data_IF_544763227547
#
_entry.id   IF_544763227547
#
_cell.length_a   1.000
_cell.length_b   1.000
_cell.length_c   1.000
_cell.angle_alpha   90.00
_cell.angle_beta   90.00
_cell.angle_gamma   90.00
#
_symmetry.space_group_name_H-M   'P 1'
#
loop_
_entity.id
_entity.type
_entity.pdbx_description
1 polymer ?
#
# COMPACT_ATOMS: atom_id res chain seq x y z
N UNK A 1 -1.80 -19.26 4.02
CA UNK A 1 -1.50 -19.97 3.04
C UNK A 1 -3.10 -20.03 1.55
N UNK A 2 -3.45 -21.10 2.44
CA UNK A 2 -4.77 -21.32 1.38
C UNK A 2 -5.82 -19.97 0.61
N UNK A 3 -5.56 -18.96 1.56
CA UNK A 3 -6.54 -17.54 1.19
C UNK A 3 -5.55 -17.12 0.05
N UNK A 4 -4.22 -17.07 -0.01
CA UNK A 4 -4.10 -16.37 -1.25
C UNK A 4 -4.04 -17.32 -2.50
N UNK A 5 -3.87 -18.54 -2.60
CA UNK A 5 -4.11 -19.43 -3.35
C UNK A 5 -5.80 -19.06 -4.32
N UNK A 6 -6.60 -19.22 -3.19
CA UNK A 6 -7.67 -18.62 -3.53
C UNK A 6 -8.14 -17.22 -4.09
N UNK A 7 -7.63 -16.64 -3.61
CA UNK A 7 -7.47 -14.95 -4.53
C UNK A 7 -6.76 -15.73 -5.75
N UNK A 8 -5.48 -15.68 -5.81
CA UNK A 8 -4.53 -15.78 -6.93
C UNK A 8 -5.60 -16.55 -8.14
N UNK A 9 -6.13 -17.52 -7.79
CA UNK A 9 -7.22 -18.20 -8.57
C UNK A 9 -8.34 -17.25 -9.31
N UNK A 10 -9.22 -16.79 -8.80
CA UNK A 10 -10.09 -16.17 -8.35
C UNK A 10 -9.66 -14.64 -9.29
N UNK A 11 -8.37 -14.08 -9.74
CA UNK A 11 -7.61 -13.26 -10.26
C UNK A 11 -7.33 -13.76 -11.72
N UNK A 12 -6.94 -14.90 -11.68
CA UNK A 12 -6.98 -15.74 -12.92
C UNK A 12 -7.87 -15.97 -13.57
N UNK A 13 -9.02 -16.32 -13.14
CA UNK A 13 -10.44 -17.16 -13.75
C UNK A 13 -11.14 -15.78 -14.53
N UNK A 14 -11.22 -14.68 -13.67
CA UNK A 14 -11.48 -13.37 -14.06
C UNK A 14 -10.84 -12.35 -14.52
N UNK A 15 -9.96 -12.50 -14.92
CA UNK A 15 -8.60 -11.73 -15.72
C UNK A 15 -9.24 -10.97 -16.83
N UNK A 16 -9.33 -9.77 -17.03
CA UNK A 16 -9.90 -8.74 -18.22
C UNK A 16 -9.10 -7.70 -18.53
N UNK A 17 -9.58 -7.45 -19.94
CA UNK A 17 -8.80 -6.05 -20.28
C UNK A 17 -9.78 -5.02 -20.28
N UNK A 18 -9.50 -4.02 -20.10
CA UNK A 18 -10.27 -2.91 -19.77
C UNK A 18 -9.63 -1.71 -20.75
N UNK A 19 -10.71 -1.09 -22.12
CA UNK A 19 -10.05 0.29 -22.33
C UNK A 19 -10.20 1.07 -21.63
N UNK A 20 -8.84 2.00 -21.55
CA UNK A 20 -8.83 3.03 -20.75
C UNK A 20 -8.37 3.99 -21.55
N UNK A 21 -8.89 5.49 -21.29
CA UNK A 21 -7.97 6.71 -21.82
C UNK A 21 -6.60 7.35 -21.34
N UNK A 22 -6.27 7.62 -21.64
CA UNK A 22 -4.88 8.41 -21.74
C UNK A 22 -4.69 9.62 -20.36
N UNK A 23 -5.97 10.13 -20.82
CA UNK A 23 -6.26 11.14 -19.48
C UNK A 23 -6.92 10.59 -18.02
N UNK A 24 -7.01 9.35 -18.29
CA UNK A 24 -7.45 8.15 -16.76
C UNK A 24 -6.14 7.88 -16.39
N UNK A 25 -5.28 7.58 -16.74
CA UNK A 25 -3.71 7.09 -16.04
C UNK A 25 -3.19 8.86 -15.86
N UNK A 26 -3.40 9.56 -16.77
CA UNK A 26 -2.61 11.09 -15.86
C UNK A 26 -3.50 11.26 -14.81
N UNK A 27 -4.88 11.47 -14.57
CA UNK A 27 -5.61 11.46 -13.46
C UNK A 27 -5.17 10.51 -12.38
N UNK A 28 -5.11 9.48 -12.42
CA UNK A 28 -4.76 8.40 -11.44
C UNK A 28 -2.70 8.74 -11.32
N UNK A 29 -2.18 9.59 -11.65
CA UNK A 29 -1.11 9.70 -11.30
C UNK A 29 -0.63 11.00 -10.94
N UNK A 30 -1.66 12.00 -11.15
CA UNK A 30 -1.70 13.07 -10.79
C UNK A 30 -2.43 13.11 -8.71
N UNK A 31 -4.10 11.89 -8.86
CA UNK A 31 -4.19 11.51 -7.63
C UNK A 31 -2.97 10.77 -6.69
N UNK A 32 -2.38 9.81 -7.06
CA UNK A 32 -0.81 9.38 -5.93
C UNK A 32 -0.55 10.62 -5.88
N UNK A 33 0.08 10.89 -6.89
CA UNK A 33 1.49 12.37 -6.49
C UNK A 33 0.39 13.36 -6.03
N UNK A 34 -0.61 13.51 -5.37
CA UNK A 34 -1.08 14.67 -4.26
C UNK A 34 -1.19 13.85 -3.12
N UNK A 35 -1.34 12.64 -3.08
CA UNK A 35 -1.97 11.66 -1.74
C UNK A 35 -0.24 11.65 -1.17
N UNK A 36 0.79 11.73 -2.07
CA UNK A 36 2.16 11.34 -1.62
C UNK A 36 2.61 13.19 -0.65
N UNK A 37 2.58 13.90 -1.61
CA UNK A 37 3.05 15.26 -1.43
C UNK A 37 1.85 15.63 0.10
N UNK A 38 0.67 15.24 -0.14
CA UNK A 38 -0.34 16.05 1.27
C UNK A 38 0.75 15.09 2.30
N UNK A 39 0.42 13.35 2.27
CA UNK A 39 1.51 12.87 3.52
C UNK A 39 2.26 13.20 3.96
N UNK A 40 3.69 13.65 2.69
CA UNK A 40 4.79 14.46 3.00
C UNK A 40 4.69 15.72 3.80
N UNK A 41 3.80 16.55 3.55
CA UNK A 41 3.94 17.80 4.07
C UNK A 41 3.20 17.78 5.58
N UNK A 42 2.16 17.02 5.68
CA UNK A 42 1.91 16.47 7.21
C UNK A 42 2.92 16.42 8.23
N UNK A 43 4.22 15.18 7.26
CA UNK A 43 5.34 14.85 8.42
C UNK A 43 6.16 16.18 9.02
N UNK A 44 6.27 16.79 7.50
CA UNK A 44 7.65 17.79 7.61
C UNK A 44 6.81 19.12 7.94
N UNK A 45 5.77 19.24 8.20
CA UNK A 45 5.01 20.67 9.51
C UNK A 45 5.54 20.44 10.43
N UNK A 46 5.04 19.08 11.01
CA UNK A 46 5.46 18.73 12.15
C UNK A 46 6.99 18.61 12.87
N UNK A 47 7.81 18.09 11.47
CA UNK A 47 9.07 17.85 12.08
C UNK A 47 9.32 19.56 11.97
N UNK A 48 9.10 20.31 11.12
CA UNK A 48 9.41 22.06 11.19
C UNK A 48 9.15 22.52 12.48
N UNK A 49 7.75 22.21 13.13
CA UNK A 49 7.32 22.85 14.48
C UNK A 49 8.38 22.25 16.04
N UNK A 50 8.19 20.65 15.64
CA UNK A 50 9.04 20.22 16.93
C UNK A 50 10.29 20.11 16.99
N UNK A 51 11.33 20.40 15.78
CA UNK A 51 12.47 20.93 15.92
C UNK A 51 12.97 22.16 16.68
N UNK A 52 11.88 22.81 16.49
CA UNK A 52 12.04 24.36 16.95
C UNK A 52 12.31 24.34 18.62
N UNK A 53 11.08 23.04 18.96
CA UNK A 53 11.07 23.46 20.43
C UNK A 53 12.45 23.11 21.48
N UNK A 54 12.72 23.64 22.49
CA UNK A 54 13.65 23.53 23.44
C UNK A 54 13.34 22.32 24.58
N UNK A 55 11.89 21.76 24.15
CA UNK A 55 11.79 20.15 25.06
C UNK A 55 10.57 19.79 23.96
N UNK A 56 11.28 18.57 23.54
CA UNK A 56 10.15 17.40 23.23
C UNK A 56 9.03 16.80 23.53
N UNK A 57 8.08 16.68 23.64
CA UNK A 57 7.30 15.53 24.32
C UNK A 57 7.95 14.14 23.60
N UNK A 58 7.51 12.85 24.20
CA UNK A 58 7.97 11.69 23.98
C UNK A 58 7.29 11.16 22.20
N UNK A 59 6.44 11.78 22.24
CA UNK A 59 6.23 11.61 20.96
C UNK A 59 6.55 12.12 19.29
N UNK A 60 6.86 13.39 20.26
CA UNK A 60 7.55 14.34 19.27
C UNK A 60 8.90 13.67 18.78
N UNK A 61 9.63 13.59 20.04
CA UNK A 61 10.85 12.99 20.56
C UNK A 61 10.74 11.91 19.21
N UNK A 62 9.73 10.89 18.82
CA UNK A 62 9.80 9.81 18.30
C UNK A 62 10.29 10.00 17.25
N UNK A 63 9.14 11.21 16.52
CA UNK A 63 8.93 11.26 15.03
C UNK A 63 10.22 11.79 15.17
N UNK A 64 10.92 13.05 15.48
CA UNK A 64 12.01 13.55 14.93
C UNK A 64 13.17 12.65 14.90
N UNK A 65 13.49 11.86 15.82
CA UNK A 65 14.34 10.70 15.60
C UNK A 65 14.62 9.87 14.56
N UNK A 66 13.03 9.64 14.09
CA UNK A 66 12.89 8.58 12.73
C UNK A 66 12.06 9.25 11.63
N UNK A 67 12.48 10.11 11.32
CA UNK A 67 11.96 11.29 10.05
C UNK A 67 12.44 11.53 9.26
N UNK A 68 14.21 10.25 9.30
CA UNK A 68 14.86 10.40 8.09
C UNK A 68 13.76 9.24 7.00
N UNK A 69 13.40 7.53 7.90
CA UNK A 69 12.47 7.12 6.81
C UNK A 69 11.25 7.45 6.44
N UNK A 70 10.50 8.37 6.84
CA UNK A 70 9.20 9.18 6.35
C UNK A 70 9.97 9.98 4.94
N UNK A 71 11.20 10.41 5.26
CA UNK A 71 11.71 10.94 3.93
C UNK A 71 12.05 10.34 2.82
N UNK A 72 13.32 9.38 3.12
CA UNK A 72 13.25 8.24 2.29
C UNK A 72 12.10 7.58 1.50
N UNK A 73 11.21 7.36 2.46
CA UNK A 73 10.14 6.64 2.01
C UNK A 73 9.16 7.91 0.89
N UNK A 74 9.23 8.73 0.94
CA UNK A 74 8.31 9.69 -0.32
C UNK A 74 9.06 10.31 -0.76
N UNK A 75 10.72 10.01 -0.85
CA UNK A 75 11.31 10.18 -2.04
C UNK A 75 11.25 9.05 -3.20
N UNK A 76 11.30 7.70 -2.74
CA UNK A 76 10.73 6.49 -3.16
C UNK A 76 9.82 6.71 -3.68
N UNK A 77 8.78 6.85 -2.92
CA UNK A 77 7.27 6.99 -3.88
C UNK A 77 7.66 7.62 -5.03
N UNK A 78 7.88 9.26 -5.28
CA UNK A 78 8.10 10.18 -6.12
C UNK A 78 8.96 9.18 -7.15
N UNK A 79 9.59 8.78 -6.84
CA UNK A 79 10.44 8.22 -8.12
C UNK A 79 9.97 7.03 -8.56
N UNK A 80 8.91 6.05 -7.69
CA UNK A 80 8.63 4.87 -8.48
C UNK A 80 7.35 5.31 -9.04
N UNK A 81 6.70 5.93 -8.69
CA UNK A 81 5.26 7.19 -9.52
C UNK A 81 5.73 7.74 -11.13
N UNK A 82 6.86 8.06 -10.89
CA UNK A 82 7.70 8.32 -12.17
C UNK A 82 7.38 7.49 -13.33
N UNK A 83 8.47 6.33 -12.43
CA UNK A 83 8.56 5.31 -13.60
C UNK A 83 7.49 4.57 -13.51
N UNK A 84 6.20 4.39 -12.87
CA UNK A 84 5.06 3.89 -13.03
C UNK A 84 4.52 4.57 -14.28
N UNK A 85 4.51 5.93 -14.00
CA UNK A 85 3.84 6.54 -15.52
C UNK A 85 4.40 6.80 -16.73
N UNK A 86 5.94 6.31 -16.61
CA UNK A 86 6.01 6.06 -18.09
C UNK A 86 5.70 4.92 -18.57
N UNK A 87 5.46 3.87 -17.24
CA UNK A 87 5.14 2.43 -18.13
C UNK A 87 3.60 2.41 -18.59
N UNK A 88 2.58 3.36 -17.91
CA UNK A 88 1.60 3.48 -18.43
C UNK A 88 0.47 4.14 -19.18
N UNK A 89 1.38 5.61 -19.04
CA UNK A 89 1.09 6.52 -20.45
C UNK A 89 0.79 6.63 -21.31
N UNK A 90 1.24 5.57 -22.28
CA UNK A 90 0.24 5.32 -23.19
C UNK A 90 -0.13 4.10 -23.61
N UNK A 91 -0.29 3.37 -22.88
CA UNK A 91 -1.21 2.46 -22.05
C UNK A 91 -2.90 2.65 -23.15
N UNK A 92 -3.85 2.06 -23.82
CA UNK A 92 -5.10 1.85 -23.96
C UNK A 92 -5.71 0.78 -23.65
N UNK A 93 -5.13 0.30 -22.61
CA UNK A 93 -6.21 -1.20 -22.10
C UNK A 93 -4.90 -1.56 -20.65
N UNK A 94 -5.88 -1.62 -19.74
CA UNK A 94 -5.78 -1.85 -17.97
C UNK A 94 -6.13 -3.41 -17.89
N UNK A 95 -5.27 -4.48 -17.48
CA UNK A 95 -5.55 -5.72 -17.04
C UNK A 95 -6.01 -5.61 -15.59
N UNK A 96 -7.68 -6.25 -15.55
CA UNK A 96 -8.29 -6.10 -14.54
C UNK A 96 -8.86 -7.49 -14.04
N UNK A 97 -9.42 -7.77 -12.83
CA UNK A 97 -9.88 -8.91 -12.35
C UNK A 97 -10.66 -8.31 -11.27
N UNK A 98 -11.65 -9.47 -10.95
CA UNK A 98 -12.42 -9.35 -9.75
C UNK A 98 -12.06 -9.28 -8.55
N UNK A 99 -11.76 -7.66 -8.13
CA UNK A 99 -11.06 -7.99 -6.71
C UNK A 99 -12.32 -8.05 -5.24
N UNK A 100 -11.70 -8.66 -4.28
CA UNK A 100 -12.49 -8.46 -3.22
C UNK A 100 -12.83 -6.64 -2.57
N UNK A 101 -11.03 -6.06 -2.83
CA UNK A 101 -11.42 -4.78 -2.25
C UNK A 101 -11.43 -4.01 -1.06
N UNK A 102 -11.50 -5.20 -0.13
CA UNK A 102 -11.18 -5.14 1.45
C UNK A 102 -10.36 -6.75 2.06
N UNK A 103 -9.42 -7.31 1.39
CA UNK A 103 -8.73 -8.15 2.08
C UNK A 103 -8.68 -8.25 3.51
N UNK A 104 -8.64 -9.17 4.18
CA UNK A 104 -8.22 -9.48 5.69
C UNK A 104 -8.64 -10.78 6.03
N UNK A 105 -7.99 -11.08 7.09
CA UNK A 105 -7.70 -12.84 7.35
C UNK A 105 -8.86 -12.92 7.94
N UNK A 106 -10.04 -12.24 9.03
CA UNK A 106 -10.82 -12.81 9.28
C UNK A 106 -11.91 -12.76 7.63
N UNK A 107 -11.79 -12.36 6.68
CA UNK A 107 -12.92 -12.90 5.53
C UNK A 107 -12.09 -14.04 5.27
N UNK A 108 -11.49 -14.83 5.77
CA UNK A 108 -11.36 -15.76 5.22
C UNK A 108 -11.71 -16.96 6.25
N UNK A 109 -12.70 -18.37 5.73
CA UNK A 109 -12.99 -19.22 6.34
C UNK A 109 -12.28 -20.38 5.84
N UNK A 110 -11.49 -20.98 6.64
CA UNK A 110 -11.12 -22.53 5.90
C UNK A 110 -11.85 -23.85 6.85
N UNK A 111 -12.56 -24.38 6.42
CA UNK A 111 -13.50 -25.72 6.76
C UNK A 111 -12.17 -27.18 6.00
N UNK A 112 -13.95 -27.65 5.67
CA UNK A 112 -14.12 -28.63 4.88
C UNK A 112 -13.60 -28.28 3.22
N UNK A 113 -14.16 -27.12 3.21
CA UNK A 113 -13.88 -26.59 1.86
C UNK A 113 -13.73 -24.86 2.33
N UNK A 114 -12.89 -23.76 1.46
CA UNK A 114 -12.24 -22.64 2.06
C UNK A 114 -13.42 -21.27 1.03
N UNK A 115 -13.83 -20.48 1.71
CA UNK A 115 -14.53 -19.25 1.30
C UNK A 115 -13.84 -18.33 2.09
N UNK A 116 -14.26 -17.11 0.97
CA UNK A 116 -13.95 -15.65 0.92
C UNK A 116 -15.33 -15.18 1.15
N UNK A 117 -15.41 -14.30 2.45
CA UNK A 117 -16.85 -13.62 3.00
C UNK A 117 -16.55 -12.02 2.49
N UNK A 118 -17.40 -11.58 2.55
CA UNK A 118 -18.32 -10.02 2.68
C UNK A 118 -17.69 -9.53 1.66
N UNK A 119 -18.52 -9.65 0.84
CA UNK A 119 -17.68 -9.14 -0.80
C UNK A 119 -19.04 -8.11 -1.40
N UNK A 120 -18.77 -7.03 0.00
CA UNK A 120 -20.06 -5.77 0.10
C UNK A 120 -18.95 -4.70 -0.85
N UNK A 121 -17.44 -4.65 -1.34
CA UNK A 121 -17.00 -3.82 -2.02
C UNK A 121 -16.15 -4.20 -3.06
N UNK A 122 -17.00 -5.44 -3.75
CA UNK A 122 -15.84 -6.04 -4.78
C UNK A 122 -15.78 -5.66 -5.99
N UNK A 123 -15.21 -5.15 -6.85
CA UNK A 123 -15.21 -4.63 -7.99
C UNK A 123 -14.36 -5.27 -9.06
N UNK A 124 -14.18 -4.65 -10.55
CA UNK A 124 -13.30 -5.17 -11.31
C UNK A 124 -12.39 -3.91 -11.48
N UNK A 125 -10.78 -4.32 -10.84
CA UNK A 125 -9.93 -3.45 -10.85
C UNK A 125 -8.55 -4.01 -10.83
N UNK A 126 -7.46 -3.51 -10.75
CA UNK A 126 -6.19 -3.95 -10.76
C UNK A 126 -5.97 -4.62 -9.49
N UNK A 127 -5.44 -6.12 -9.95
CA UNK A 127 -5.30 -7.22 -8.97
C UNK A 127 -4.79 -6.71 -7.28
N UNK A 128 -3.56 -6.20 -7.80
CA UNK A 128 -2.38 -5.33 -6.81
C UNK A 128 -3.59 -4.67 -5.82
N UNK A 129 -4.56 -4.43 -5.84
CA UNK A 129 -5.26 -3.53 -5.13
C UNK A 129 -5.65 -4.74 -3.74
N UNK A 130 -6.09 -5.96 -3.93
CA UNK A 130 -6.13 -6.92 -2.88
C UNK A 130 -5.02 -7.10 -2.12
N UNK A 131 -4.03 -7.32 -2.90
CA UNK A 131 -2.27 -7.64 -2.05
C UNK A 131 -1.64 -6.52 -0.99
N UNK A 132 -2.44 -5.35 -1.58
CA UNK A 132 -2.35 -3.62 -0.80
C UNK A 132 -3.36 -4.36 0.33
N UNK A 133 -4.43 -3.92 0.43
CA UNK A 133 -5.60 -3.89 1.26
C UNK A 133 -5.33 -5.56 2.07
N UNK A 134 -4.48 -6.32 1.87
CA UNK A 134 -4.14 -7.11 2.62
C UNK A 134 -2.82 -6.78 3.45
N UNK A 135 -2.08 -6.28 3.02
CA UNK A 135 -0.68 -5.77 3.51
C UNK A 135 -0.95 -4.38 4.54
N UNK A 136 -2.05 -3.61 4.06
CA UNK A 136 -2.42 -2.83 5.09
C UNK A 136 -3.59 -3.04 6.39
N UNK A 137 -3.92 -4.37 5.93
CA UNK A 137 -4.69 -4.64 7.07
C UNK A 137 -3.50 -5.60 8.24
N UNK A 138 -2.66 -6.49 7.36
CA UNK A 138 -2.24 -7.54 8.22
C UNK A 138 -1.02 -7.77 8.02
N UNK A 139 -0.21 -6.51 7.88
CA UNK A 139 1.33 -6.30 7.63
C UNK A 139 2.21 -7.11 8.62
N UNK A 140 1.88 -6.42 10.26
CA UNK A 140 2.42 -7.12 11.35
C UNK A 140 2.43 -8.88 11.64
N UNK A 141 0.76 -9.64 10.88
CA UNK A 141 0.34 -10.68 11.00
C UNK A 141 0.86 -11.87 9.94
N UNK A 142 1.35 -11.45 8.83
CA UNK A 142 1.66 -12.06 7.69
C UNK A 142 2.78 -11.90 7.02
N UNK A 143 3.68 -12.93 6.72
CA UNK A 143 5.10 -12.99 5.76
C UNK A 143 4.49 -12.60 4.34
N UNK A 144 4.83 -11.28 3.96
CA UNK A 144 4.02 -11.23 2.54
C UNK A 144 5.60 -11.13 1.69
N UNK A 145 6.61 -12.02 1.85
CA UNK A 145 7.66 -12.84 1.15
C UNK A 145 6.97 -13.83 0.84
N UNK A 146 6.31 -14.45 1.37
CA UNK A 146 5.71 -15.63 1.33
C UNK A 146 4.21 -15.57 0.45
N UNK A 147 3.62 -14.44 0.52
CA UNK A 147 2.49 -14.20 0.28
C UNK A 147 2.76 -13.96 -1.37
N UNK A 148 3.85 -13.33 -2.07
CA UNK A 148 4.26 -13.25 -3.06
C UNK A 148 4.39 -14.29 -3.51
N UNK A 149 5.27 -15.28 -2.93
CA UNK A 149 5.60 -16.57 -3.38
C UNK A 149 4.69 -17.27 -3.94
N UNK A 150 3.58 -17.45 -2.90
CA UNK A 150 2.57 -18.06 -3.39
C UNK A 150 1.92 -17.64 -4.06
N UNK A 151 1.24 -16.32 -4.12
CA UNK A 151 0.67 -15.66 -5.33
C UNK A 151 1.25 -15.99 -6.84
N UNK A 152 2.23 -15.74 -6.85
CA UNK A 152 2.92 -15.31 -8.17
C UNK A 152 3.28 -17.23 -8.69
N UNK A 153 2.41 -17.90 -7.95
CA UNK A 153 3.04 -19.72 -8.53
C UNK A 153 1.30 -19.59 -9.21
N UNK A 154 0.11 -18.83 -9.30
CA UNK A 154 -1.10 -19.04 -10.20
C UNK A 154 -1.43 -17.66 -11.20
N UNK A 155 -0.48 -16.40 -10.19
CA UNK A 155 -1.21 -14.99 -10.82
C UNK A 155 0.38 -14.21 -11.03
N UNK A 156 0.47 -14.54 -12.37
CA UNK A 156 1.90 -13.28 -12.24
C UNK A 156 1.95 -12.00 -12.51
N UNK A 157 2.35 -10.97 -11.80
CA UNK A 157 2.24 -9.42 -11.58
C UNK A 157 3.15 -8.76 -12.57
N UNK A 158 2.23 -7.90 -13.25
CA UNK A 158 3.03 -7.02 -14.55
C UNK A 158 3.60 -5.97 -13.50
N UNK A 159 4.55 -5.75 -14.39
CA UNK A 159 5.59 -4.57 -13.83
C UNK A 159 5.08 -3.10 -13.38
N UNK A 160 4.23 -2.88 -14.18
CA UNK A 160 3.49 -1.39 -13.49
C UNK A 160 2.95 -2.02 -12.05
N UNK A 161 1.84 -3.16 -12.24
CA UNK A 161 1.61 -3.53 -11.04
C UNK A 161 2.21 -3.60 -9.93
N UNK A 162 3.68 -4.08 -9.95
CA UNK A 162 4.97 -4.35 -8.68
C UNK A 162 4.80 -3.03 -8.40
N UNK A 163 5.28 -1.75 -9.46
CA UNK A 163 5.45 -0.32 -9.08
C UNK A 163 4.08 -0.05 -8.38
N UNK A 164 3.39 0.07 -8.80
CA UNK A 164 2.33 0.78 -8.18
C UNK A 164 2.06 0.00 -6.44
N UNK A 165 2.12 -1.38 -5.91
CA UNK A 165 2.31 -2.11 -4.91
C UNK A 165 3.38 -1.07 -4.21
N UNK A 166 4.83 -1.01 -4.65
CA UNK A 166 5.58 -0.61 -3.94
C UNK A 166 5.07 1.39 -3.41
N UNK A 167 4.53 2.15 -4.37
CA UNK A 167 4.05 3.51 -4.30
C UNK A 167 2.84 3.36 -2.77
N UNK A 168 1.97 2.41 -3.22
CA UNK A 168 1.36 2.42 -2.20
C UNK A 168 1.50 1.66 -0.74
N UNK A 169 2.23 0.74 -0.60
CA UNK A 169 2.96 0.45 0.56
C UNK A 169 3.70 1.18 1.22
N UNK A 170 4.28 1.42 0.62
CA UNK A 170 5.77 3.22 0.76
C UNK A 170 5.06 4.62 1.29
N UNK A 171 3.87 4.69 1.15
CA UNK A 171 3.28 6.07 1.07
C UNK A 171 2.76 6.05 2.76
N UNK A 172 3.64 7.08 3.25
CA UNK A 172 3.22 7.36 4.83
C UNK A 172 1.75 7.31 4.86
N UNK A 173 1.10 6.41 6.00
CA UNK A 173 -0.28 7.15 6.17
C UNK A 173 -0.35 8.13 7.23
N UNK A 174 -1.52 8.36 7.28
CA UNK A 174 -1.91 9.83 8.11
C UNK A 174 -3.15 8.92 9.10
N UNK A 175 -3.43 9.13 10.19
CA UNK A 175 -3.95 8.93 11.61
C UNK A 175 -3.89 10.32 12.30
N UNK A 176 -5.05 10.99 11.92
CA UNK A 176 -5.34 12.52 12.56
C UNK A 176 -5.81 12.08 13.98
N UNK A 177 -6.24 11.13 14.30
CA UNK A 177 -7.27 10.54 15.77
C UNK A 177 -5.88 10.77 16.34
N UNK A 178 -6.02 12.38 16.97
CA UNK A 178 -5.39 12.59 18.95
C UNK A 178 -6.43 12.11 20.13
N UNK A 179 -5.65 11.39 21.35
CA UNK A 179 -6.80 11.08 21.94
C UNK A 179 -5.49 11.87 23.01
N UNK A 180 -4.23 11.55 23.41
CA UNK A 180 -3.44 11.37 24.32
C UNK A 180 -1.96 10.99 23.90
N UNK A 181 -0.82 11.84 24.59
CA UNK A 181 0.34 11.68 24.05
C UNK A 181 0.91 9.95 24.03
N UNK A 182 0.42 9.10 24.93
CA UNK A 182 0.96 7.67 24.94
C UNK A 182 0.29 7.15 23.21
N UNK A 183 -1.02 7.76 22.86
CA UNK A 183 -1.92 7.34 21.68
C UNK A 183 -0.68 7.99 20.82
N UNK A 184 0.02 8.82 20.34
CA UNK A 184 0.64 9.47 19.60
C UNK A 184 1.87 8.76 19.72
N UNK A 185 2.81 8.20 20.50
CA UNK A 185 3.70 7.70 20.64
C UNK A 185 3.32 6.35 20.11
N UNK A 186 2.00 5.52 20.09
CA UNK A 186 2.26 4.41 19.73
C UNK A 186 1.82 4.15 17.90
N UNK A 187 1.44 5.75 17.44
CA UNK A 187 1.09 5.36 16.34
C UNK A 187 2.30 5.87 15.38
N UNK A 188 3.27 6.73 15.71
CA UNK A 188 4.35 6.83 15.50
C UNK A 188 5.45 6.11 15.16
N UNK A 189 5.28 4.82 15.79
CA UNK A 189 6.05 3.76 16.10
C UNK A 189 5.34 2.89 14.93
N UNK A 190 3.76 2.65 14.98
CA UNK A 190 3.34 2.00 14.21
C UNK A 190 3.63 1.97 12.87
N UNK A 191 3.81 3.14 12.51
CA UNK A 191 3.87 4.14 11.18
C UNK A 191 5.41 4.05 10.90
N UNK A 192 6.48 3.91 11.76
CA UNK A 192 7.57 3.78 11.65
C UNK A 192 8.02 2.37 11.14
N UNK A 193 7.34 1.67 11.93
CA UNK A 193 7.18 -0.06 12.25
C UNK A 193 6.72 -0.74 10.29
N UNK A 194 5.49 0.37 10.14
CA UNK A 194 4.97 -0.10 8.82
C UNK A 194 5.85 0.21 7.78
N UNK A 195 6.75 1.09 7.70
CA UNK A 195 7.42 1.32 6.87
C UNK A 195 8.84 1.16 6.58
N UNK A 196 9.02 0.42 7.57
CA UNK A 196 10.62 -0.65 7.80
C UNK A 196 10.46 -1.78 7.04
N UNK A 197 8.42 -2.14 7.86
CA UNK A 197 8.33 -3.76 6.68
C UNK A 197 8.18 -3.17 5.39
N UNK A 198 7.60 -2.49 5.23
CA UNK A 198 7.23 -2.15 3.40
C UNK A 198 8.52 -2.28 2.70
N UNK A 199 9.68 -1.48 3.05
CA UNK A 199 11.06 -1.69 2.51
C UNK A 199 11.58 -2.54 2.44
N UNK A 200 11.35 -3.94 2.97
CA UNK A 200 11.83 -5.30 3.04
C UNK A 200 10.74 -6.48 2.21
N UNK A 201 9.83 -5.52 1.18
CA UNK A 201 8.45 -5.92 1.12
C UNK A 201 8.84 -5.97 -0.65
N UNK A 202 9.34 -4.58 -1.11
CA UNK A 202 8.91 -4.08 -2.22
C UNK A 202 9.83 -4.74 -3.54
N UNK A 203 9.18 -5.10 -4.28
CA UNK A 203 9.90 -5.79 -5.82
C UNK A 203 10.97 -4.99 -6.56
N UNK A 204 12.22 -5.75 -6.32
CA UNK A 204 13.30 -4.65 -6.64
C UNK A 204 12.81 -4.73 -8.57
N UNK A 205 13.15 -3.53 -9.12
CA UNK A 205 12.62 -2.87 -10.38
C UNK A 205 13.90 -2.39 -10.86
#
# INVERSE_FOLDING_TARGET
>A
MDMIEIVALLHTKTISFKDITLDKYKELYDNLNNNINYSFNYYEERFNQYIQKEYNTPSEFLLLRNYSIIYEAFYYCLDMLDKWYVLVKDKTKQRVSLIHNNLKLEQFIHNTDSYLISWDNYRYDTPIIDLYNLYKNEWENVSFLDVFSEYNNSFELLEEEKILFNILVSTPYIDEKYINEYDECVKYRKLINYLNCSSKIIFDI
#
